data_IF_611981854705
#
_entry.id   IF_611981854705
#
_cell.length_a   1.000
_cell.length_b   1.000
_cell.length_c   1.000
_cell.angle_alpha   90.00
_cell.angle_beta   90.00
_cell.angle_gamma   90.00
#
_symmetry.space_group_name_H-M   'P 1'
#
loop_
_entity.id
_entity.type
_entity.pdbx_description
1 polymer ?
#
# COMPACT_ATOMS: atom_id res chain seq x y z
N UNK A 1 -12.35 -18.38 -18.62
CA UNK A 1 -10.97 -18.22 -18.67
C UNK A 1 -10.49 -16.75 -18.25
N UNK A 2 -10.45 -16.21 -17.72
CA UNK A 2 -10.14 -15.02 -16.77
C UNK A 2 -8.99 -14.84 -15.83
N UNK A 3 -7.79 -15.84 -16.15
CA UNK A 3 -6.01 -16.22 -15.37
C UNK A 3 -5.74 -15.65 -16.09
N UNK A 4 -5.42 -14.93 -17.32
CA UNK A 4 -3.91 -14.88 -17.41
C UNK A 4 -3.73 -13.30 -17.92
N UNK A 5 -4.57 -12.05 -17.58
CA UNK A 5 -4.53 -10.85 -17.41
C UNK A 5 -3.15 -10.17 -16.09
N UNK A 6 -3.64 -10.44 -15.00
CA UNK A 6 -3.10 -10.23 -13.45
C UNK A 6 -1.74 -10.45 -13.18
N UNK A 7 -1.33 -11.54 -13.85
CA UNK A 7 0.31 -12.66 -13.88
C UNK A 7 1.25 -11.70 -14.31
N UNK A 8 0.49 -10.91 -15.80
CA UNK A 8 1.79 -10.31 -16.83
C UNK A 8 1.74 -8.86 -16.20
N UNK A 9 1.30 -8.32 -16.05
CA UNK A 9 1.39 -7.23 -15.31
C UNK A 9 2.47 -6.79 -13.73
N UNK A 10 2.12 -7.83 -13.25
CA UNK A 10 3.11 -7.93 -12.25
C UNK A 10 4.79 -8.58 -12.29
N UNK A 11 4.09 -9.22 -13.54
CA UNK A 11 5.47 -9.83 -14.37
C UNK A 11 6.58 -9.11 -14.95
N UNK A 12 5.72 -8.40 -15.92
CA UNK A 12 6.38 -7.24 -16.70
C UNK A 12 7.21 -6.03 -15.63
N UNK A 13 6.77 -5.58 -14.37
CA UNK A 13 6.67 -4.87 -13.47
C UNK A 13 8.11 -5.28 -12.59
N UNK A 14 7.91 -6.87 -12.68
CA UNK A 14 9.56 -7.83 -11.79
C UNK A 14 10.75 -8.08 -12.73
N UNK A 15 10.51 -7.97 -14.41
CA UNK A 15 11.50 -8.61 -14.97
C UNK A 15 11.68 -7.54 -15.41
N UNK A 16 11.33 -5.81 -15.46
CA UNK A 16 12.32 -4.48 -15.99
C UNK A 16 13.02 -3.77 -15.00
N UNK A 17 14.03 -3.90 -14.61
CA UNK A 17 14.92 -3.55 -13.91
C UNK A 17 15.25 -1.97 -14.23
N UNK A 18 15.57 -1.86 -15.22
CA UNK A 18 15.63 -0.45 -16.05
C UNK A 18 14.51 0.44 -16.23
N UNK A 19 13.45 0.40 -16.18
CA UNK A 19 12.02 0.75 -16.06
C UNK A 19 11.46 0.96 -14.46
N UNK A 20 12.12 -0.25 -13.46
CA UNK A 20 12.24 0.58 -11.96
C UNK A 20 13.40 1.44 -11.12
N UNK A 21 14.34 1.46 -12.18
CA UNK A 21 15.41 2.73 -11.99
C UNK A 21 15.13 3.69 -12.52
N UNK A 22 14.42 3.90 -13.71
CA UNK A 22 13.70 5.30 -14.08
C UNK A 22 12.56 5.52 -13.15
N UNK A 23 12.00 4.88 -12.48
CA UNK A 23 10.49 5.16 -11.58
C UNK A 23 10.77 5.50 -10.19
N UNK A 24 12.36 5.55 -9.87
CA UNK A 24 12.50 5.70 -8.76
C UNK A 24 12.51 7.24 -8.01
N UNK A 25 12.93 8.22 -8.81
CA UNK A 25 13.43 9.64 -8.50
C UNK A 25 12.10 10.04 -8.58
N UNK A 26 11.04 9.66 -9.32
CA UNK A 26 9.81 10.08 -9.37
C UNK A 26 8.73 9.29 -8.28
N UNK A 27 9.19 8.12 -8.06
CA UNK A 27 8.45 7.65 -7.25
C UNK A 27 8.40 8.11 -5.76
N UNK A 28 9.97 8.49 -5.68
CA UNK A 28 10.31 9.26 -4.06
C UNK A 28 9.75 10.65 -4.06
N UNK A 29 9.93 11.06 -5.43
CA UNK A 29 8.71 12.83 -5.09
C UNK A 29 7.22 12.99 -4.92
N UNK A 30 6.62 11.96 -5.49
CA UNK A 30 5.23 11.51 -5.30
C UNK A 30 4.87 10.71 -4.27
N UNK A 31 6.03 9.97 -3.20
CA UNK A 31 5.80 9.40 -1.70
C UNK A 31 6.09 9.92 -0.89
N UNK A 32 6.61 11.85 -0.91
CA UNK A 32 6.64 13.13 -0.71
C UNK A 32 5.60 13.70 -0.36
N UNK A 33 4.76 13.98 -1.49
CA UNK A 33 3.48 14.19 -1.75
C UNK A 33 2.31 13.42 -1.33
N UNK A 34 1.92 12.43 -1.50
CA UNK A 34 1.07 11.63 -0.68
C UNK A 34 1.22 11.42 0.74
N UNK A 35 2.69 11.41 1.44
CA UNK A 35 2.42 11.23 2.59
C UNK A 35 3.11 12.70 3.75
N UNK A 36 2.69 13.77 3.37
CA UNK A 36 3.08 15.30 3.32
C UNK A 36 2.14 15.43 4.60
N UNK A 37 0.92 14.86 4.72
CA UNK A 37 0.28 15.21 5.68
C UNK A 37 0.66 14.08 7.08
N UNK A 38 1.33 13.41 7.35
CA UNK A 38 1.53 12.35 8.21
C UNK A 38 2.65 13.11 9.08
N UNK A 39 2.56 12.63 10.20
CA UNK A 39 3.74 12.93 10.94
C UNK A 39 3.89 11.95 12.12
N UNK A 40 4.61 12.38 12.86
CA UNK A 40 5.06 11.27 14.59
C UNK A 40 3.91 11.12 15.01
N UNK A 41 2.68 12.48 15.07
CA UNK A 41 1.05 12.29 15.43
C UNK A 41 0.74 11.54 15.19
N UNK A 42 0.77 10.97 13.76
CA UNK A 42 0.05 9.92 13.52
C UNK A 42 0.22 7.99 14.07
N UNK A 43 -0.79 7.84 14.48
CA UNK A 43 -0.91 6.72 15.78
C UNK A 43 -0.66 5.07 14.34
N UNK A 44 -1.63 5.13 13.17
CA UNK A 44 -1.22 4.21 12.42
C UNK A 44 -1.84 4.39 10.74
N UNK A 45 -1.00 3.83 10.18
CA UNK A 45 -1.61 3.50 9.03
C UNK A 45 -1.77 2.98 8.28
N UNK A 46 -2.80 2.31 7.46
CA UNK A 46 -2.69 0.92 6.60
C UNK A 46 -2.06 1.28 4.91
N UNK A 47 -0.92 0.40 4.55
CA UNK A 47 -0.22 0.63 2.99
C UNK A 47 -1.06 -0.32 2.35
N UNK A 48 -1.70 0.30 0.97
CA UNK A 48 -2.40 -1.05 -0.06
C UNK A 48 -0.78 -0.75 -1.06
N UNK A 49 -0.37 -2.44 -1.12
CA UNK A 49 0.33 -2.09 -2.29
C UNK A 49 1.78 -1.93 -1.95
N UNK A 50 2.37 -2.25 -0.97
CA UNK A 50 3.32 -1.03 -0.85
C UNK A 50 4.76 -1.62 -1.86
N UNK A 51 4.83 -2.70 -2.32
CA UNK A 51 5.81 -3.26 -3.11
C UNK A 51 7.36 -3.27 -2.89
N UNK A 52 8.25 -2.48 -3.64
CA UNK A 52 9.04 -2.41 -3.02
C UNK A 52 9.63 -1.53 -1.42
N UNK A 53 8.42 -0.81 -1.27
CA UNK A 53 8.71 -0.15 0.35
C UNK A 53 8.89 0.96 -0.07
N UNK A 54 8.66 1.91 -0.83
CA UNK A 54 9.04 3.66 -1.65
C UNK A 54 7.89 4.34 -0.51
N UNK A 55 7.01 3.90 -0.60
CA UNK A 55 5.80 4.82 0.30
C UNK A 55 5.83 4.39 1.73
N UNK A 56 6.73 3.61 2.38
CA UNK A 56 6.66 2.74 3.57
C UNK A 56 8.15 3.51 3.95
N UNK A 57 8.90 3.53 3.25
CA UNK A 57 10.09 4.68 3.43
C UNK A 57 9.42 6.18 3.81
N UNK A 58 9.00 6.47 2.85
CA UNK A 58 8.21 7.92 3.21
C UNK A 58 7.51 8.27 4.24
N UNK A 59 7.16 7.36 4.55
CA UNK A 59 6.16 7.74 6.28
C UNK A 59 7.10 7.49 7.49
N UNK A 60 7.91 6.45 7.34
CA UNK A 60 8.75 7.01 8.32
C UNK A 60 9.85 7.89 8.24
N UNK A 61 10.56 8.25 7.16
CA UNK A 61 10.74 9.41 7.07
C UNK A 61 9.95 10.72 7.48
N UNK A 62 8.34 10.60 7.91
CA UNK A 62 7.61 11.36 8.15
C UNK A 62 7.32 11.49 9.95
N UNK A 63 7.95 10.58 10.36
CA UNK A 63 8.18 10.12 11.88
C UNK A 63 7.14 9.25 12.24
N UNK A 64 6.35 8.26 11.68
CA UNK A 64 5.08 7.69 11.42
C UNK A 64 5.98 6.20 12.17
N UNK A 65 6.05 5.70 13.10
CA UNK A 65 6.68 4.73 13.70
C UNK A 65 6.23 3.30 12.83
N UNK A 66 7.33 2.48 12.86
CA UNK A 66 7.38 1.19 12.12
C UNK A 66 6.24 0.03 12.40
N UNK A 67 6.17 0.10 13.86
CA UNK A 67 5.17 -0.94 14.47
C UNK A 67 3.93 -0.10 14.42
N UNK A 68 3.47 1.20 14.07
CA UNK A 68 2.19 1.36 13.53
C UNK A 68 2.03 1.61 12.25
N UNK A 69 2.87 0.68 11.27
CA UNK A 69 2.40 0.55 10.09
C UNK A 69 1.68 -0.90 9.72
N UNK A 70 0.91 -0.84 8.62
CA UNK A 70 -0.30 -2.23 8.60
C UNK A 70 0.56 -2.21 6.51
N UNK A 71 1.11 -3.24 6.42
CA UNK A 71 1.74 -3.38 4.64
C UNK A 71 0.59 -4.45 4.87
N UNK A 72 -0.06 -4.22 3.01
CA UNK A 72 -0.96 -4.96 2.66
C UNK A 72 -0.10 -5.38 1.10
N UNK A 73 0.40 -6.85 1.21
CA UNK A 73 1.15 -6.70 -0.14
C UNK A 73 0.92 -8.02 -0.44
N UNK A 74 0.01 -8.64 -1.85
CA UNK A 74 -0.10 -9.69 -2.66
C UNK A 74 1.17 -10.72 -3.05
N UNK A 75 2.14 -9.70 -3.24
CA UNK A 75 3.54 -10.92 -3.68
C UNK A 75 4.00 -11.06 -2.81
N UNK A 76 4.72 -12.61 -3.14
CA UNK A 76 5.30 -13.35 -1.97
C UNK A 76 6.82 -12.58 -2.07
N UNK A 77 7.16 -12.35 -3.26
CA UNK A 77 8.35 -11.98 -3.23
C UNK A 77 8.63 -10.64 -2.51
N UNK A 78 7.58 -9.40 -3.13
CA UNK A 78 7.93 -7.98 -2.15
C UNK A 78 7.25 -8.31 -0.77
N UNK A 79 6.75 -9.18 -0.11
CA UNK A 79 6.32 -9.61 1.27
C UNK A 79 7.65 -9.88 1.84
N UNK A 80 8.03 -10.73 1.83
CA UNK A 80 9.50 -11.35 1.70
C UNK A 80 11.01 -9.95 1.99
N UNK A 81 10.54 -9.07 0.95
CA UNK A 81 11.88 -8.14 1.05
C UNK A 81 11.17 -7.46 2.02
N UNK A 82 9.59 -6.73 2.02
CA UNK A 82 9.33 -5.83 2.96
C UNK A 82 9.26 -6.13 4.48
N UNK A 83 9.36 -7.44 4.91
CA UNK A 83 9.97 -8.20 5.86
C UNK A 83 11.17 -7.93 6.52
N UNK A 84 11.82 -8.02 5.54
CA UNK A 84 13.36 -7.93 5.65
C UNK A 84 13.56 -6.47 6.00
N UNK A 85 13.01 -5.76 5.13
CA UNK A 85 13.15 -3.90 5.41
C UNK A 85 12.71 -3.13 6.25
N UNK A 86 11.47 -3.94 6.87
CA UNK A 86 10.52 -3.25 7.86
C UNK A 86 10.09 -4.47 8.75
N UNK A 87 11.08 -4.81 9.75
CA UNK A 87 10.90 -6.14 10.16
C UNK A 87 9.44 -5.99 11.57
N UNK A 88 9.11 -4.58 11.70
CA UNK A 88 8.33 -4.43 13.15
C UNK A 88 7.13 -3.97 12.57
N UNK A 89 7.45 -3.45 10.74
CA UNK A 89 5.24 -3.42 10.66
C UNK A 89 4.97 -4.90 10.68
N UNK A 90 3.44 -4.43 10.45
CA UNK A 90 2.83 -5.35 10.54
C UNK A 90 2.32 -5.63 9.33
N UNK A 91 2.62 -7.18 8.75
CA UNK A 91 2.93 -7.25 7.20
C UNK A 91 1.54 -8.28 6.95
N UNK A 92 0.77 -8.20 6.46
CA UNK A 92 -0.48 -8.75 5.98
C UNK A 92 -0.22 -9.40 4.34
N UNK A 93 0.36 -10.72 3.70
CA UNK A 93 0.19 -10.91 2.41
C UNK A 93 -1.15 -11.69 2.43
N UNK A 94 -1.89 -10.46 1.76
CA UNK A 94 -3.69 -10.90 0.84
C UNK A 94 -3.40 -10.10 -0.47
N UNK A 95 -4.41 -10.27 -1.35
CA UNK A 95 -4.95 -9.83 -2.09
C UNK A 95 -5.97 -8.92 -1.22
N UNK A 96 -5.64 -7.28 -1.92
CA UNK A 96 -6.14 -5.95 -1.18
C UNK A 96 -7.34 -5.94 -1.29
N UNK A 97 -8.21 -6.88 -2.58
CA UNK A 97 -9.59 -6.58 -2.63
C UNK A 97 -10.68 -7.67 -1.44
N UNK A 98 -9.69 -8.43 -0.29
CA UNK A 98 -10.51 -9.43 0.05
C UNK A 98 -10.05 -7.94 1.88
N UNK A 99 -9.48 -6.75 1.52
CA UNK A 99 -9.76 -6.08 2.43
C UNK A 99 -11.47 -5.69 3.77
N UNK A 100 -12.54 -5.61 2.47
CA UNK A 100 -13.66 -5.67 2.75
C UNK A 100 -14.11 -6.64 3.63
N UNK A 101 -13.63 -7.97 3.77
CA UNK A 101 -14.11 -9.09 4.40
C UNK A 101 -12.88 -9.19 5.73
N UNK A 102 -11.78 -8.67 5.77
CA UNK A 102 -10.93 -8.57 6.88
C UNK A 102 -11.77 -8.02 7.81
N UNK A 103 -12.26 -8.77 9.56
CA UNK A 103 -12.99 -8.32 10.18
C UNK A 103 -12.51 -7.47 10.98
N UNK A 104 -11.57 -7.14 11.29
CA UNK A 104 -10.37 -6.01 12.25
C UNK A 104 -8.43 -6.12 11.83
N UNK A 105 -8.05 -5.02 11.62
CA UNK A 105 -6.84 -5.54 11.72
C UNK A 105 -5.94 -4.94 13.32
N UNK A 106 -5.49 -6.06 13.80
CA UNK A 106 -4.83 -6.14 15.18
C UNK A 106 -4.32 -4.23 15.37
N UNK A 107 -4.97 -3.62 16.48
CA UNK A 107 -4.66 -2.32 16.63
C UNK A 107 -5.70 -1.81 16.13
N UNK A 108 -6.63 -2.29 15.80
CA UNK A 108 -8.16 -1.40 15.40
C UNK A 108 -8.08 0.11 14.18
N UNK A 109 -9.14 0.32 13.98
CA UNK A 109 -9.07 1.48 13.05
C UNK A 109 -7.36 2.70 12.34
N UNK A 110 -7.85 2.78 11.48
CA UNK A 110 -6.25 3.60 11.32
C UNK A 110 -6.27 5.21 10.67
N UNK A 111 -5.69 6.00 11.17
CA UNK A 111 -5.79 7.36 10.98
C UNK A 111 -5.57 7.70 9.36
N UNK A 112 -4.83 7.01 8.70
CA UNK A 112 -4.67 6.97 7.14
C UNK A 112 -4.63 5.48 6.34
N UNK A 113 -4.81 5.42 5.44
CA UNK A 113 -4.73 4.60 3.98
C UNK A 113 -4.18 5.25 3.50
N UNK A 114 -2.73 4.92 2.86
CA UNK A 114 -2.35 4.83 1.76
C UNK A 114 -2.37 4.09 0.49
N UNK A 115 -2.95 4.35 -0.44
CA UNK A 115 -2.84 3.13 -1.67
C UNK A 115 -1.96 3.73 -2.91
N UNK A 116 -0.81 2.77 -2.59
CA UNK A 116 0.21 2.42 -4.24
C UNK A 116 -0.04 1.84 -5.04
N UNK A 117 -1.60 1.63 -5.16
CA UNK A 117 -1.88 0.78 -6.32
C UNK A 117 -2.54 1.30 -7.61
N UNK A 118 -2.40 1.47 -8.84
CA UNK A 118 -2.34 1.75 -9.96
C UNK A 118 -4.31 1.68 -10.31
N UNK A 119 -5.10 1.84 -9.55
CA UNK A 119 -6.97 1.75 -9.23
C UNK A 119 -7.24 2.01 -10.91
N UNK A 120 -6.83 2.95 -11.45
CA UNK A 120 -7.18 3.50 -12.97
C UNK A 120 -7.04 2.37 -14.15
N UNK A 121 -6.30 1.22 -14.01
CA UNK A 121 -5.78 0.07 -14.22
C UNK A 121 -6.83 -1.36 -14.12
N UNK A 122 -7.41 -1.10 -12.93
CA UNK A 122 -8.54 -2.16 -12.55
C UNK A 122 -9.88 -2.11 -12.83
N UNK A 123 -10.48 -3.10 -12.79
CA UNK A 123 -12.15 -3.05 -13.26
C UNK A 123 -12.71 -2.11 -11.96
N UNK A 124 -13.76 -1.96 -12.21
CA UNK A 124 -14.83 -0.81 -11.30
C UNK A 124 -14.87 -1.61 -10.15
N UNK A 125 -15.52 -2.78 -10.40
CA UNK A 125 -15.96 -3.85 -9.02
C UNK A 125 -14.67 -4.12 -8.07
N UNK A 126 -13.35 -4.22 -8.32
CA UNK A 126 -12.47 -4.26 -7.87
C UNK A 126 -11.89 -2.96 -7.06
N UNK A 127 -11.84 -1.80 -7.62
CA UNK A 127 -11.74 -0.10 -6.83
C UNK A 127 -12.66 -0.15 -5.96
N UNK A 128 -13.98 -0.32 -5.86
CA UNK A 128 -15.25 -0.32 -5.20
C UNK A 128 -14.89 -1.66 -4.13
N UNK A 129 -14.93 -2.63 -4.18
CA UNK A 129 -14.30 -3.41 -3.09
C UNK A 129 -12.78 -2.85 -2.14
N UNK A 130 -11.87 -2.57 -2.68
CA UNK A 130 -10.96 -1.72 -2.19
C UNK A 130 -11.49 -0.76 -1.67
N UNK A 131 -12.01 0.32 -2.35
CA UNK A 131 -12.38 1.80 -1.68
C UNK A 131 -13.26 1.16 0.07
N UNK A 132 -14.41 0.69 -0.24
CA UNK A 132 -14.81 0.29 0.60
C UNK A 132 -14.27 -0.08 1.79
N UNK A 133 -13.04 -1.49 1.33
CA UNK A 133 -12.43 -2.14 2.44
C UNK A 133 -11.48 -0.86 3.10
N UNK A 134 -11.06 0.01 2.73
CA UNK A 134 -10.04 0.57 3.00
C UNK A 134 -11.38 2.00 4.10
N UNK A 135 -12.13 2.28 4.03
CA UNK A 135 -12.84 3.18 4.64
C UNK A 135 -13.66 2.36 6.15
N UNK A 136 -13.62 0.77 5.41
CA UNK A 136 -14.29 0.10 6.86
C UNK A 136 -13.21 0.54 8.19
N UNK A 137 -11.79 0.26 7.54
CA UNK A 137 -10.60 0.44 8.16
C UNK A 137 -10.40 1.53 8.81
N UNK A 138 -10.47 2.62 7.88
CA UNK A 138 -10.57 4.03 8.57
C UNK A 138 -11.17 4.40 9.95
N UNK A 139 -10.30 5.07 10.69
CA UNK A 139 -11.42 6.52 11.68
C UNK A 139 -11.92 7.38 10.91
N UNK A 140 -13.27 7.77 11.67
CA UNK A 140 -14.68 8.15 11.61
C UNK A 140 -13.80 9.61 10.61
N UNK A 141 -12.38 9.93 11.30
CA UNK A 141 -11.69 11.86 10.59
C UNK A 141 -10.53 11.40 10.10
N UNK A 142 -10.23 10.05 10.02
CA UNK A 142 -8.93 9.38 9.04
C UNK A 142 -9.39 9.79 7.50
N UNK A 143 -8.42 9.67 6.51
CA UNK A 143 -8.40 9.88 4.97
C UNK A 143 -7.60 8.84 4.70
N UNK A 144 -7.93 8.87 2.89
CA UNK A 144 -7.17 7.88 2.29
C UNK A 144 -6.99 8.66 1.04
N UNK A 145 -5.21 8.31 0.97
CA UNK A 145 -4.74 8.95 0.16
C UNK A 145 -4.15 8.08 -1.05
N UNK A 146 -4.42 8.63 -2.32
CA UNK A 146 -4.20 7.61 -3.42
C UNK A 146 -3.75 8.98 -4.86
N UNK A 147 -3.01 8.19 -5.73
CA UNK A 147 -2.54 8.87 -7.06
C UNK A 147 -3.20 8.21 -8.13
N UNK A 148 -3.44 8.78 -8.91
CA UNK A 148 -4.22 8.96 -10.38
C UNK A 148 -3.25 9.35 -11.49
N UNK A 149 -3.41 8.37 -12.84
CA UNK A 149 -2.28 8.94 -13.41
C UNK A 149 -2.96 8.23 -15.12
#
# INVERSE_FOLDING_TARGET
MARSYRTSFFREWITAPASVAAILPSGRALAAVITSELSHNTERVLELGPGTGVFTEAMLDRGVQENNLVLLEYNAAFSALLKQRFPRANLLQMDVTGLEALPRIDGGRVDAVICGLGLLTMPMHQVAAIVRGAFLHLKDDGRMYLFTY
#
